data_IF_906886524587
#
_entry.id   IF_906886524587
#
_cell.length_a   1.000
_cell.length_b   1.000
_cell.length_c   1.000
_cell.angle_alpha   90.00
_cell.angle_beta   90.00
_cell.angle_gamma   90.00
#
_symmetry.space_group_name_H-M   'P 1'
#
loop_
_entity.id
_entity.type
_entity.pdbx_description
1 polymer ?
#
# COMPACT_ATOMS: atom_id res chain seq x y z
N UNK A 1 1.07 3.47 -2.83
CA UNK A 1 0.18 2.98 -2.39
C UNK A 1 0.64 2.03 -1.49
N UNK A 2 0.78 1.88 -0.34
CA UNK A 2 0.86 1.11 0.47
C UNK A 2 0.08 0.01 0.83
N UNK A 3 0.04 -0.96 1.67
CA UNK A 3 -0.27 -2.20 1.86
C UNK A 3 -1.69 -2.22 2.60
N UNK A 4 -1.54 -1.44 3.38
CA UNK A 4 -2.67 -1.54 4.14
C UNK A 4 -3.93 -0.87 3.34
N UNK A 5 -3.75 0.25 1.90
CA UNK A 5 -5.14 1.03 1.19
C UNK A 5 -5.23 -0.41 0.33
N UNK A 6 -4.71 -1.11 0.06
CA UNK A 6 -5.08 -3.01 -0.96
C UNK A 6 -5.56 -3.50 -0.33
N UNK A 7 -5.34 -3.91 0.98
CA UNK A 7 -5.86 -4.97 1.59
C UNK A 7 -7.26 -4.32 1.70
N UNK A 8 -7.72 -3.53 2.25
CA UNK A 8 -8.73 -2.97 1.91
C UNK A 8 -9.85 -3.31 0.87
N UNK A 9 -9.11 -3.27 -0.16
CA UNK A 9 -9.40 -3.33 -1.22
C UNK A 9 -10.15 -5.30 -1.46
N UNK A 10 -9.16 -5.94 -1.49
CA UNK A 10 -8.59 -7.03 -1.67
C UNK A 10 -9.61 -8.04 -0.42
N UNK A 11 -10.35 -7.15 1.16
CA UNK A 11 -10.79 -8.29 1.82
C UNK A 11 -12.10 -8.24 1.38
N UNK A 12 -12.77 -9.05 1.44
CA UNK A 12 -14.50 -9.45 0.48
C UNK A 12 -15.57 -8.30 2.03
N UNK A 13 -14.81 -8.09 3.07
CA UNK A 13 -15.87 -7.57 4.51
C UNK A 13 -15.47 -6.54 4.31
N UNK A 14 -14.22 -5.73 3.96
CA UNK A 14 -13.74 -4.52 4.22
C UNK A 14 -14.54 -3.52 2.29
N UNK A 15 -15.47 -2.71 3.00
CA UNK A 15 -15.44 -1.68 1.70
C UNK A 15 -15.75 -0.29 2.05
N UNK A 16 -14.72 0.44 1.15
CA UNK A 16 -14.55 1.86 1.68
C UNK A 16 -14.70 2.25 0.38
N UNK A 17 -15.46 3.64 0.32
CA UNK A 17 -16.07 4.47 -0.73
C UNK A 17 -14.93 4.88 -1.25
N UNK A 18 -13.97 5.73 -0.77
CA UNK A 18 -12.59 6.19 -0.94
C UNK A 18 -11.39 5.15 -2.16
N UNK A 19 -11.38 4.05 -1.58
CA UNK A 19 -10.95 2.82 -2.58
C UNK A 19 -12.16 2.48 -3.80
N UNK A 20 -13.01 2.15 -3.30
CA UNK A 20 -13.89 1.87 -4.57
C UNK A 20 -13.60 3.22 -5.51
N UNK A 21 -13.99 4.18 -5.02
CA UNK A 21 -13.96 5.43 -5.72
C UNK A 21 -12.06 5.20 -7.32
N UNK A 22 -10.89 5.27 -6.38
CA UNK A 22 -9.92 4.82 -6.86
C UNK A 22 -9.96 4.02 -7.61
N UNK A 23 -10.22 2.74 -7.24
CA UNK A 23 -9.96 1.44 -8.11
C UNK A 23 -10.93 1.60 -9.72
N UNK A 24 -12.18 2.77 -9.40
CA UNK A 24 -12.82 2.95 -10.55
C UNK A 24 -11.63 3.70 -11.64
N UNK A 25 -11.34 4.80 -10.78
CA UNK A 25 -10.22 5.94 -11.56
C UNK A 25 -9.28 5.04 -12.32
N UNK A 26 -8.66 3.75 -11.33
CA UNK A 26 -7.60 3.13 -12.16
C UNK A 26 -8.04 1.98 -12.90
N UNK A 27 -9.09 1.78 -13.27
CA UNK A 27 -9.69 0.97 -14.18
C UNK A 27 -9.70 1.68 -15.32
N UNK A 28 -10.41 3.22 -15.11
CA UNK A 28 -10.69 4.25 -16.33
C UNK A 28 -8.98 4.36 -16.55
N UNK A 29 -8.31 3.57 -16.88
CA UNK A 29 -6.51 4.51 -17.10
C UNK A 29 -6.58 6.24 -16.60
N UNK A 30 -7.40 6.65 -15.39
CA UNK A 30 -7.43 7.81 -15.26
C UNK A 30 -5.78 8.61 -14.12
N UNK A 31 -5.59 7.41 -13.55
CA UNK A 31 -4.30 6.73 -12.50
C UNK A 31 -3.50 6.14 -12.74
N UNK A 32 -2.30 6.13 -12.73
CA UNK A 32 -1.79 4.92 -12.04
C UNK A 32 -1.25 4.83 -11.05
N UNK A 33 -0.79 3.84 -10.62
CA UNK A 33 -0.71 2.89 -9.03
C UNK A 33 0.67 2.48 -9.03
N UNK A 34 1.90 2.80 -7.77
CA UNK A 34 3.18 2.95 -8.07
C UNK A 34 2.91 2.39 -6.23
N UNK A 35 3.65 1.80 -6.61
CA UNK A 35 4.51 1.17 -4.88
C UNK A 35 6.24 0.74 -4.65
N UNK A 36 6.39 0.09 -3.20
CA UNK A 36 7.76 -0.24 -3.32
C UNK A 36 7.80 -1.86 -3.40
N UNK A 37 8.94 -2.01 -3.66
CA UNK A 37 9.19 -3.60 -3.81
C UNK A 37 8.89 -4.35 -2.63
N UNK A 38 8.42 -3.85 -1.62
CA UNK A 38 7.98 -4.53 -0.34
C UNK A 38 6.10 -5.24 -0.50
N UNK A 39 5.81 -4.17 -1.09
CA UNK A 39 4.58 -4.32 -1.28
C UNK A 39 3.62 -5.88 -1.37
N UNK A 40 4.19 -6.53 -2.30
CA UNK A 40 3.58 -8.17 -2.48
C UNK A 40 3.51 -8.21 -1.21
N UNK A 41 4.87 -8.24 -0.16
CA UNK A 41 5.39 -9.69 1.03
C UNK A 41 4.24 -9.02 1.96
N UNK A 42 4.03 -7.80 1.78
CA UNK A 42 3.05 -6.95 3.34
C UNK A 42 1.69 -7.30 2.95
N UNK A 43 0.85 -7.78 1.65
CA UNK A 43 -0.11 -8.13 1.05
C UNK A 43 -0.24 -9.22 1.51
N UNK A 44 0.49 -10.25 0.88
CA UNK A 44 0.46 -12.11 1.63
C UNK A 44 0.84 -12.04 2.65
N UNK A 45 1.70 -10.95 3.43
CA UNK A 45 1.28 -11.42 5.22
C UNK A 45 0.05 -11.06 5.44
N UNK A 46 -0.52 -9.87 4.73
CA UNK A 46 -1.72 -9.28 5.50
C UNK A 46 -2.91 -10.53 5.07
N UNK A 47 -3.05 -11.15 4.07
CA UNK A 47 -4.07 -12.22 3.68
C UNK A 47 -3.65 -13.72 4.62
N UNK A 48 -2.47 -13.44 4.76
CA UNK A 48 -2.31 -14.70 6.10
C UNK A 48 -2.53 -14.42 7.08
N UNK A 49 -2.56 -13.05 7.70
CA UNK A 49 -2.93 -12.65 8.93
C UNK A 49 -4.34 -13.14 9.13
N UNK A 50 -5.24 -12.64 7.82
CA UNK A 50 -6.89 -12.43 7.75
C UNK A 50 -7.18 -13.73 8.17
N UNK A 51 -6.26 -14.57 7.70
CA UNK A 51 -6.91 -15.56 7.63
C UNK A 51 -6.66 -16.72 8.83
N UNK A 52 -5.31 -16.61 9.53
CA UNK A 52 -5.00 -17.32 11.02
C UNK A 52 -6.24 -16.18 12.20
N UNK A 53 -6.90 -15.24 11.57
CA UNK A 53 -7.47 -14.77 12.51
C UNK A 53 -9.11 -14.67 12.23
N UNK A 54 -9.54 -16.07 11.34
CA UNK A 54 -10.60 -16.35 10.81
C UNK A 54 -11.50 -15.07 10.28
N UNK A 55 -10.85 -14.33 9.57
CA UNK A 55 -12.27 -13.34 8.94
C UNK A 55 -12.04 -13.89 7.60
N UNK A 56 -11.06 -14.37 6.80
CA UNK A 56 -11.52 -14.91 5.73
C UNK A 56 -10.55 -16.54 5.67
N UNK A 57 -11.58 -17.10 4.61
CA UNK A 57 -11.37 -18.76 3.94
C UNK A 57 -10.39 -18.72 3.28
N UNK A 58 -9.91 -19.57 3.56
CA UNK A 58 -8.58 -20.35 2.46
C UNK A 58 -9.02 -20.04 1.21
N UNK A 59 -10.15 -19.97 0.75
CA UNK A 59 -10.63 -19.82 -0.53
C UNK A 59 -10.52 -18.37 -1.44
N UNK A 60 -11.29 -17.63 0.13
CA UNK A 60 -11.14 -16.39 -0.17
C UNK A 60 -9.69 -15.24 -0.39
N UNK A 61 -8.65 -15.80 0.43
CA UNK A 61 -7.13 -15.72 0.36
C UNK A 61 -6.69 -15.97 -0.82
N UNK A 62 -7.33 -17.11 -1.78
CA UNK A 62 -6.59 -17.34 -3.06
C UNK A 62 -7.39 -16.48 -3.70
N UNK A 63 -8.62 -16.55 -3.98
CA UNK A 63 -9.07 -15.52 -4.72
C UNK A 63 -8.66 -13.89 -4.62
N UNK A 64 -8.27 -13.34 -3.26
CA UNK A 64 -7.77 -11.71 -3.27
C UNK A 64 -6.47 -12.41 -3.73
N UNK A 65 -5.58 -13.18 -3.54
CA UNK A 65 -4.65 -13.19 -4.07
C UNK A 65 -4.14 -12.90 -6.09
N UNK A 66 -4.93 -13.37 -6.01
CA UNK A 66 -5.28 -13.64 -7.69
C UNK A 66 -6.11 -12.24 -7.94
N UNK A 67 -6.69 -11.68 -7.80
CA UNK A 67 -7.05 -10.10 -7.74
C UNK A 67 -5.49 -9.45 -7.50
N UNK A 68 -5.23 -9.42 -6.65
CA UNK A 68 -4.20 -8.82 -6.60
C UNK A 68 -2.87 -8.84 -7.57
N UNK A 69 -3.10 -10.37 -8.03
CA UNK A 69 -1.57 -10.30 -9.48
C UNK A 69 -2.35 -9.86 -10.88
N UNK A 70 -3.58 -9.08 -10.83
CA UNK A 70 -3.78 -8.90 -11.95
C UNK A 70 -3.82 -7.25 -11.76
N UNK A 71 -3.65 -6.77 -10.74
CA UNK A 71 -3.06 -5.02 -10.55
C UNK A 71 -1.99 -4.91 -10.93
N UNK A 72 -2.03 -3.98 -11.88
CA UNK A 72 -0.24 -3.69 -12.75
C UNK A 72 0.13 -2.05 -11.84
N UNK A 73 0.67 -2.65 -10.65
CA UNK A 73 1.02 -1.97 -9.98
C UNK A 73 2.14 -1.77 -10.40
N UNK A 74 2.87 -0.46 -10.58
CA UNK A 74 4.50 -0.41 -10.90
C UNK A 74 5.45 -0.41 -9.81
N UNK A 75 5.90 -1.33 -9.45
CA UNK A 75 7.12 -1.45 -7.70
C UNK A 75 8.42 -1.11 -8.10
N UNK A 76 8.81 -0.29 -7.47
CA UNK A 76 9.76 0.54 -7.73
C UNK A 76 11.02 0.51 -5.78
N UNK A 77 11.92 0.30 -6.46
CA UNK A 77 13.10 0.49 -5.19
C UNK A 77 13.23 2.00 -4.49
N UNK A 78 12.81 2.29 -3.67
CA UNK A 78 12.64 4.24 -3.42
C UNK A 78 14.85 3.76 -2.99
N UNK A 79 15.31 5.01 -2.49
CA UNK A 79 16.80 5.26 -2.27
C UNK A 79 16.60 5.01 -1.10
N UNK A 80 17.71 4.25 -0.26
CA UNK A 80 17.68 3.12 0.72
C UNK A 80 18.43 4.94 1.80
N UNK A 81 18.89 5.65 1.20
CA UNK A 81 19.53 6.64 2.14
C UNK A 81 18.24 7.73 1.88
N UNK A 82 17.23 7.78 1.59
CA UNK A 82 16.37 8.74 1.87
C UNK A 82 15.24 8.06 2.60
N UNK A 83 15.38 6.68 2.69
CA UNK A 83 14.15 5.85 3.67
C UNK A 83 14.71 5.92 4.99
N UNK A 84 16.27 6.06 5.14
CA UNK A 84 17.10 5.89 6.54
C UNK A 84 17.04 6.91 7.35
N UNK A 85 16.88 8.05 6.06
CA UNK A 85 17.10 9.63 6.80
C UNK A 85 15.76 9.39 7.51
N UNK A 86 14.48 9.35 6.97
CA UNK A 86 13.16 9.87 6.96
C UNK A 86 12.80 9.11 8.10
N UNK A 87 13.46 7.96 8.37
CA UNK A 87 13.06 6.65 9.08
C UNK A 87 13.46 7.21 10.71
N UNK A 88 14.73 8.01 10.68
CA UNK A 88 14.90 8.23 11.86
C UNK A 88 15.00 9.36 12.36
N UNK A 89 14.64 10.38 11.47
CA UNK A 89 13.74 11.44 11.61
C UNK A 89 12.19 11.72 12.20
N UNK A 90 11.61 10.80 11.81
CA UNK A 90 10.07 10.82 12.12
C UNK A 90 9.66 9.65 13.32
N UNK A 91 10.65 8.67 13.28
CA UNK A 91 11.22 7.61 14.17
C UNK A 91 9.64 6.60 13.95
N UNK A 92 10.28 6.18 12.86
CA UNK A 92 8.83 5.18 11.82
C UNK A 92 9.87 3.93 11.18
N UNK A 93 9.31 3.26 11.44
CA UNK A 93 10.06 1.50 10.84
C UNK A 93 10.40 2.19 9.12
N UNK A 94 11.48 1.60 9.05
CA UNK A 94 12.36 1.65 7.37
C UNK A 94 10.92 0.87 6.46
N UNK A 95 10.38 0.15 6.72
CA UNK A 95 9.32 -0.34 6.01
C UNK A 95 8.12 0.94 5.51
N UNK A 96 7.98 1.61 6.68
CA UNK A 96 6.24 2.85 6.46
C UNK A 96 7.64 4.13 5.89
N UNK A 97 8.56 4.04 6.25
CA UNK A 97 9.31 5.17 5.18
C UNK A 97 9.39 4.92 3.85
N UNK A 98 10.04 3.60 3.56
CA UNK A 98 10.19 3.10 2.12
C UNK A 98 8.90 4.20 1.55
N UNK A 99 7.49 3.76 1.85
CA UNK A 99 6.22 4.38 1.18
C UNK A 99 6.80 6.33 1.22
N UNK A 100 6.80 6.86 2.17
CA UNK A 100 7.06 7.99 2.18
C UNK A 100 8.50 8.52 1.38
N UNK A 101 9.42 7.74 1.16
CA UNK A 101 10.40 8.15 0.87
C UNK A 101 10.13 7.89 -1.21
N UNK A 102 9.51 7.21 -1.50
CA UNK A 102 8.88 7.02 -2.75
C UNK A 102 7.81 7.72 -3.12
N UNK A 103 6.99 8.29 -2.08
CA UNK A 103 6.07 9.31 -2.38
C UNK A 103 6.73 10.53 -2.69
N UNK A 104 7.89 11.01 -1.79
CA UNK A 104 8.49 12.15 -1.92
C UNK A 104 9.26 11.89 -3.15
N UNK A 105 10.06 10.69 -3.81
CA UNK A 105 11.10 10.92 -4.57
C UNK A 105 10.28 10.56 -6.70
N UNK A 106 8.87 10.43 -6.31
CA UNK A 106 7.64 10.71 -7.66
C UNK A 106 7.43 11.39 -7.44
N UNK A 107 7.02 12.94 -5.98
CA UNK A 107 6.18 14.01 -6.00
C UNK A 107 4.73 13.43 -6.59
N UNK A 108 4.53 11.81 -5.73
CA UNK A 108 3.06 11.58 -6.19
C UNK A 108 2.03 11.78 -4.31
N UNK A 109 0.89 11.60 -4.88
CA UNK A 109 0.16 11.16 -3.16
C UNK A 109 0.17 9.86 -2.24
N UNK A 110 0.61 9.65 -1.21
CA UNK A 110 0.92 8.99 -0.78
C UNK A 110 -0.71 7.97 -0.19
N UNK A 111 -1.00 7.39 -0.63
CA UNK A 111 -2.31 6.58 -0.82
C UNK A 111 -1.76 5.31 0.77
N UNK A 112 -2.44 5.91 1.93
CA UNK A 112 -2.48 4.98 3.28
C UNK A 112 -3.37 5.11 4.04
N UNK A 113 -4.13 4.02 4.89
CA UNK A 113 -5.14 4.63 6.10
C UNK A 113 -4.44 4.76 7.43
N UNK A 114 -2.83 4.80 7.34
CA UNK A 114 -2.29 5.38 8.71
C UNK A 114 -1.83 7.03 8.49
N UNK A 115 -2.60 7.41 9.38
CA UNK A 115 -2.88 9.20 9.09
C UNK A 115 -1.30 9.69 9.60
N UNK A 116 -0.53 9.21 10.56
CA UNK A 116 0.75 9.58 10.72
C UNK A 116 1.69 9.75 9.12
N UNK A 117 1.46 8.78 8.70
CA UNK A 117 2.35 8.48 7.00
C UNK A 117 2.04 9.72 6.33
N UNK A 118 0.63 9.84 6.37
CA UNK A 118 -0.09 11.24 5.77
C UNK A 118 0.93 12.77 6.03
N UNK A 119 0.75 12.74 7.54
CA UNK A 119 1.38 14.67 7.72
C UNK A 119 2.88 13.98 7.75
N UNK A 120 3.44 12.83 7.78
CA UNK A 120 5.05 12.96 7.51
C UNK A 120 5.07 12.85 5.91
N UNK A 121 4.42 12.15 4.95
CA UNK A 121 4.34 12.73 3.28
C UNK A 121 4.30 14.29 3.58
N UNK A 122 4.15 14.99 3.79
CA UNK A 122 3.21 16.38 3.91
C UNK A 122 4.89 17.34 4.21
N UNK A 123 5.57 16.79 5.96
CA UNK A 123 6.38 17.43 5.85
C UNK A 123 7.68 17.48 4.49
N UNK A 124 7.35 16.35 4.66
CA UNK A 124 8.80 16.06 3.62
C UNK A 124 8.71 15.75 2.13
N UNK A 125 7.49 16.88 1.38
CA UNK A 125 7.19 17.05 0.02
C UNK A 125 8.07 18.11 -0.06
#
# INVERSE_FOLDING_TARGET
MDSSYLLTYLFPDERDESVDKLMKEYREHSIYLLSTTLLPFEVMNGLKSGFLRKRIKQAEVMKAHEAFRFLTIDLVEPDGYTVLDIAIKHKISCYDAAYVALAKEKRCTLLTFDKRLKEIKEVES
#
